data_IF_015112034307
#
_entry.id   IF_015112034307
#
_cell.length_a   1.000
_cell.length_b   1.000
_cell.length_c   1.000
_cell.angle_alpha   90.00
_cell.angle_beta   90.00
_cell.angle_gamma   90.00
#
_symmetry.space_group_name_H-M   'P 1'
#
loop_
_entity.id
_entity.type
_entity.pdbx_description
1 polymer ?
#
# COMPACT_ATOMS: atom_id res chain seq x y z
N UNK A 1 43.45 -28.52 50.20
CA UNK A 1 42.37 -26.58 49.85
C UNK A 1 42.06 -27.27 48.37
N UNK A 2 40.83 -26.65 47.65
CA UNK A 2 40.19 -26.70 46.41
C UNK A 2 40.30 -25.13 46.45
N UNK A 3 40.68 -24.57 45.30
CA UNK A 3 40.10 -22.98 44.92
C UNK A 3 39.13 -22.59 44.29
N UNK A 4 38.22 -22.42 44.76
CA UNK A 4 36.46 -22.14 44.37
C UNK A 4 36.43 -21.02 43.18
N UNK A 5 37.16 -21.00 42.33
CA UNK A 5 37.86 -19.57 42.03
C UNK A 5 37.79 -19.81 40.37
N UNK A 6 36.95 -20.55 39.86
CA UNK A 6 36.59 -20.80 38.06
C UNK A 6 35.92 -20.60 37.54
N UNK A 7 34.57 -20.32 38.06
CA UNK A 7 33.63 -20.12 37.12
C UNK A 7 33.82 -18.90 36.63
N UNK A 8 34.07 -18.92 34.97
CA UNK A 8 34.29 -18.44 33.94
C UNK A 8 32.83 -18.33 33.62
N UNK A 9 32.09 -17.01 33.62
CA UNK A 9 30.61 -16.73 33.36
C UNK A 9 31.10 -16.52 31.59
N UNK A 10 30.38 -17.38 31.01
CA UNK A 10 30.24 -16.94 29.94
C UNK A 10 29.82 -15.40 29.41
N UNK A 11 30.20 -14.71 29.10
CA UNK A 11 29.87 -13.73 28.24
C UNK A 11 29.03 -14.09 27.30
N UNK A 12 27.98 -14.13 27.50
CA UNK A 12 27.04 -14.42 26.58
C UNK A 12 26.85 -13.47 25.68
N UNK A 13 27.26 -12.95 25.01
CA UNK A 13 26.82 -11.43 23.70
C UNK A 13 26.40 -12.36 22.80
N UNK A 14 24.68 -12.16 23.65
CA UNK A 14 23.59 -12.13 22.58
C UNK A 14 24.01 -11.50 21.98
N UNK A 15 23.95 -11.92 20.39
CA UNK A 15 24.06 -11.43 19.10
C UNK A 15 22.90 -11.43 18.90
N UNK A 16 21.82 -10.64 18.53
CA UNK A 16 20.60 -10.55 17.65
C UNK A 16 20.94 -11.00 16.19
N UNK A 17 20.57 -11.78 15.54
CA UNK A 17 20.62 -12.02 14.09
C UNK A 17 19.75 -11.76 13.34
N UNK A 18 19.24 -10.43 12.72
CA UNK A 18 18.19 -10.61 12.04
C UNK A 18 18.05 -11.42 10.80
N UNK A 19 17.13 -11.61 9.91
CA UNK A 19 16.20 -12.00 8.94
C UNK A 19 17.40 -11.53 7.58
N UNK A 20 18.04 -12.16 7.30
CA UNK A 20 19.08 -12.11 5.92
C UNK A 20 20.45 -12.10 6.42
N UNK A 21 20.77 -12.74 7.83
CA UNK A 21 22.14 -12.92 8.56
C UNK A 21 22.58 -11.50 8.65
N UNK A 22 22.18 -10.61 9.15
CA UNK A 22 22.14 -9.32 9.67
C UNK A 22 22.43 -9.10 10.82
N UNK A 23 23.82 -8.11 11.58
CA UNK A 23 23.29 -7.67 12.73
C UNK A 23 22.99 -6.55 12.74
N UNK A 24 23.14 -5.33 11.64
CA UNK A 24 21.87 -4.11 11.65
C UNK A 24 20.37 -4.63 11.67
N UNK A 25 19.98 -4.06 12.86
CA UNK A 25 19.02 -3.72 13.25
C UNK A 25 18.46 -3.05 11.86
N UNK A 26 16.95 -3.34 11.13
CA UNK A 26 16.12 -2.99 10.37
C UNK A 26 15.66 -1.75 10.84
N UNK A 27 15.89 -0.86 10.27
CA UNK A 27 15.97 0.43 10.13
C UNK A 27 14.57 0.83 9.19
N UNK A 28 14.18 -0.22 8.35
CA UNK A 28 12.72 -0.03 7.63
C UNK A 28 11.68 -0.41 8.61
N UNK A 29 10.87 1.37 8.31
CA UNK A 29 9.41 1.64 8.02
C UNK A 29 8.75 1.01 6.99
N UNK A 30 8.15 0.57 6.92
CA UNK A 30 6.92 0.14 5.83
C UNK A 30 7.22 1.22 4.89
N UNK A 31 8.38 1.58 3.98
CA UNK A 31 7.20 2.24 3.13
C UNK A 31 5.97 1.57 1.89
N UNK A 32 5.26 2.83 1.89
CA UNK A 32 4.62 2.93 0.62
C UNK A 32 5.24 2.84 -0.95
N UNK A 33 6.74 3.29 -0.89
CA UNK A 33 7.16 2.86 -2.16
C UNK A 33 7.42 1.98 -2.87
N UNK A 34 6.74 2.18 -4.08
CA UNK A 34 7.14 0.99 -4.84
C UNK A 34 5.66 -0.24 -4.23
N UNK A 35 5.39 -0.02 -3.64
CA UNK A 35 3.83 -0.73 -3.09
C UNK A 35 2.75 -0.55 -4.49
N UNK A 36 1.94 -1.56 -4.83
CA UNK A 36 0.75 -1.43 -5.81
C UNK A 36 -0.18 -1.40 -5.03
N UNK A 37 -0.85 -0.28 -4.96
CA UNK A 37 -2.18 -0.29 -3.90
C UNK A 37 -3.55 -0.43 -5.03
N UNK A 38 -4.29 -1.08 -4.66
CA UNK A 38 -5.77 -1.47 -5.42
C UNK A 38 -6.83 -0.49 -4.77
N UNK A 39 -7.13 0.55 -5.47
CA UNK A 39 -8.22 1.64 -5.10
C UNK A 39 -9.53 1.87 -6.03
N UNK A 40 -10.03 1.00 -4.97
CA UNK A 40 -11.66 0.98 -5.15
C UNK A 40 -12.59 2.48 -5.46
N UNK A 41 -12.88 3.13 -6.64
CA UNK A 41 -13.43 4.66 -6.48
C UNK A 41 -14.86 4.49 -6.88
N UNK A 42 -15.61 5.63 -6.32
CA UNK A 42 -17.20 5.75 -6.60
C UNK A 42 -17.11 6.95 -7.62
N UNK A 43 -18.31 6.63 -8.14
CA UNK A 43 -18.64 8.16 -8.96
C UNK A 43 -19.34 8.90 -8.13
N UNK A 44 -19.01 10.21 -7.79
CA UNK A 44 -19.65 11.31 -7.00
C UNK A 44 -19.52 12.62 -7.19
N UNK A 45 -20.02 13.07 -8.23
CA UNK A 45 -20.06 13.93 -8.62
C UNK A 45 -19.73 15.75 -7.46
N UNK A 46 -19.47 16.30 -7.46
CA UNK A 46 -18.22 16.63 -8.04
C UNK A 46 -17.30 16.29 -8.29
N UNK A 47 -16.36 15.52 -7.00
CA UNK A 47 -15.49 14.56 -6.68
C UNK A 47 -14.56 13.84 -7.60
N UNK A 48 -15.55 13.12 -8.05
CA UNK A 48 -14.98 12.50 -9.02
C UNK A 48 -15.90 12.09 -10.06
N UNK A 49 -15.09 12.14 -11.42
CA UNK A 49 -16.22 12.16 -13.20
C UNK A 49 -15.90 11.24 -13.64
N UNK A 50 -16.71 10.43 -13.97
CA UNK A 50 -16.12 9.29 -14.88
C UNK A 50 -16.51 9.82 -16.61
N UNK A 51 -15.79 10.16 -17.47
CA UNK A 51 -16.15 10.34 -18.66
C UNK A 51 -15.60 9.43 -19.72
N UNK A 52 -17.02 9.05 -20.68
CA UNK A 52 -16.38 8.16 -21.47
C UNK A 52 -15.57 9.20 -23.07
N UNK A 53 -14.55 8.89 -23.39
CA UNK A 53 -14.36 9.71 -24.78
C UNK A 53 -13.57 8.58 -26.03
N UNK A 54 -14.05 9.02 -27.56
CA UNK A 54 -13.86 8.27 -27.51
C UNK A 54 -13.03 8.82 -28.66
N UNK A 55 -11.68 7.69 -28.60
CA UNK A 55 -10.51 8.16 -29.87
C UNK A 55 -10.83 7.98 -31.23
N UNK A 56 -9.44 8.62 -31.78
CA UNK A 56 -10.13 9.29 -33.42
C UNK A 56 -10.18 7.31 -34.17
N UNK A 57 -10.10 6.34 -33.55
CA UNK A 57 -10.27 5.31 -34.06
C UNK A 57 -11.49 4.11 -33.35
N UNK A 58 -12.36 5.20 -32.89
CA UNK A 58 -13.64 4.66 -32.55
C UNK A 58 -13.56 3.71 -31.01
N UNK A 59 -12.42 3.58 -30.85
CA UNK A 59 -12.74 3.06 -29.34
C UNK A 59 -12.85 3.80 -28.14
N UNK A 60 -13.87 3.70 -27.19
CA UNK A 60 -14.25 3.97 -25.84
C UNK A 60 -12.97 3.88 -25.10
N UNK A 61 -12.70 4.95 -24.46
CA UNK A 61 -11.86 5.61 -23.64
C UNK A 61 -12.72 5.82 -22.35
N UNK A 62 -12.36 5.51 -21.08
CA UNK A 62 -12.63 5.91 -19.43
C UNK A 62 -11.52 6.96 -19.40
N UNK A 63 -12.18 7.92 -19.19
CA UNK A 63 -11.47 9.19 -18.39
C UNK A 63 -11.83 9.34 -17.00
N UNK A 64 -10.64 9.92 -16.45
CA UNK A 64 -11.20 9.98 -14.43
C UNK A 64 -10.63 11.74 -14.35
N UNK A 65 -12.16 12.41 -13.80
CA UNK A 65 -11.39 13.70 -14.08
C UNK A 65 -12.41 14.12 -12.47
N UNK A 66 -11.49 14.92 -11.44
CA UNK A 66 -11.87 15.71 -10.51
C UNK A 66 -11.03 15.98 -9.55
N UNK A 67 -11.64 16.42 -8.08
CA UNK A 67 -10.51 16.66 -6.86
C UNK A 67 -9.45 15.57 -6.72
N UNK A 68 -10.92 14.23 -6.06
CA UNK A 68 -9.92 13.37 -5.92
C UNK A 68 -8.85 12.54 -7.03
N UNK A 69 -9.12 12.85 -8.23
CA UNK A 69 -8.42 12.32 -9.09
C UNK A 69 -6.74 12.95 -8.85
N UNK A 70 -6.86 14.16 -9.17
CA UNK A 70 -5.92 15.20 -8.96
C UNK A 70 -5.23 15.15 -7.59
N UNK A 71 -6.26 14.76 -6.19
CA UNK A 71 -4.83 14.32 -5.18
C UNK A 71 -4.32 12.63 -5.38
N UNK A 72 -4.99 11.70 -6.19
CA UNK A 72 -4.42 10.77 -5.87
C UNK A 72 -3.23 10.66 -6.72
N UNK A 73 -2.99 11.49 -8.03
CA UNK A 73 -1.84 11.90 -8.84
C UNK A 73 -0.90 12.24 -7.67
N UNK A 74 -1.06 13.40 -7.20
CA UNK A 74 -0.19 14.29 -6.46
C UNK A 74 0.68 13.33 -4.91
N UNK A 75 -0.49 12.40 -4.67
CA UNK A 75 -0.26 11.50 -3.36
C UNK A 75 0.83 10.04 -3.95
N UNK A 76 0.81 9.94 -5.31
CA UNK A 76 1.45 8.65 -5.87
C UNK A 76 2.67 9.44 -6.49
N UNK A 77 2.87 10.70 -6.82
CA UNK A 77 4.19 11.71 -6.92
C UNK A 77 4.75 11.68 -5.74
N UNK A 78 4.30 12.35 -4.72
CA UNK A 78 4.92 12.32 -3.61
C UNK A 78 5.52 11.22 -2.51
N UNK A 79 4.99 9.88 -2.75
CA UNK A 79 4.82 8.56 -2.00
C UNK A 79 5.24 7.59 -2.83
N UNK A 80 5.39 7.72 -3.57
CA UNK A 80 5.68 6.68 -4.70
C UNK A 80 5.18 5.55 -4.67
N UNK A 81 4.00 5.23 -4.65
CA UNK A 81 3.13 3.69 -4.66
C UNK A 81 2.74 4.34 -6.59
N UNK A 82 2.61 2.58 -7.06
CA UNK A 82 1.83 2.52 -8.01
C UNK A 82 0.23 2.57 -7.61
N UNK A 83 -0.63 3.18 -8.41
CA UNK A 83 -2.11 2.47 -8.02
C UNK A 83 -2.34 1.59 -9.52
N UNK A 84 -3.66 0.54 -8.77
CA UNK A 84 -4.73 -0.15 -10.05
C UNK A 84 -6.07 0.61 -9.51
N UNK A 85 -6.39 1.08 -10.28
CA UNK A 85 -7.78 2.05 -9.95
C UNK A 85 -8.97 1.09 -10.77
N UNK A 86 -9.62 0.97 -9.83
CA UNK A 86 -10.89 0.30 -9.73
C UNK A 86 -11.90 0.77 -9.20
N UNK A 87 -13.35 0.77 -10.93
CA UNK A 87 -14.30 1.53 -10.53
C UNK A 87 -15.50 0.53 -10.19
N UNK A 88 -15.92 0.93 -8.93
CA UNK A 88 -17.06 0.03 -8.21
C UNK A 88 -18.17 -0.12 -8.27
N UNK A 89 -18.38 -1.37 -8.93
CA UNK A 89 -19.91 -1.70 -9.98
C UNK A 89 -21.02 -0.73 -9.03
N UNK A 90 -21.67 -0.03 -10.20
CA UNK A 90 -23.27 0.55 -9.92
C UNK A 90 -24.10 0.15 -9.14
N UNK A 91 -24.24 -1.15 -8.93
CA UNK A 91 -25.13 -1.99 -7.96
C UNK A 91 -24.68 -2.00 -6.69
N UNK A 92 -22.90 -1.71 -6.26
CA UNK A 92 -22.86 -1.80 -4.72
C UNK A 92 -23.23 -0.90 -4.25
N UNK A 93 -23.79 -1.20 -2.79
CA UNK A 93 -23.88 -0.24 -1.76
C UNK A 93 -22.52 -0.16 -1.07
N UNK A 94 -22.85 1.23 -0.40
CA UNK A 94 -21.55 1.75 0.39
C UNK A 94 -21.11 0.66 1.38
N UNK A 95 -21.91 0.08 2.08
CA UNK A 95 -21.36 -1.17 3.34
C UNK A 95 -20.90 -2.43 2.14
N UNK A 96 -21.57 -2.87 0.80
CA UNK A 96 -20.50 -3.59 0.27
C UNK A 96 -19.44 -3.50 -0.37
N UNK A 97 -18.54 -1.97 -0.57
CA UNK A 97 -17.55 -1.20 -1.19
C UNK A 97 -16.78 -1.40 0.14
N UNK A 98 -17.16 -0.98 1.66
CA UNK A 98 -16.62 -1.39 2.67
C UNK A 98 -16.03 -2.56 2.87
N UNK A 99 -17.20 -3.66 2.85
CA UNK A 99 -16.54 -4.61 3.07
C UNK A 99 -16.03 -6.05 1.69
N UNK A 100 -15.38 -5.39 0.91
CA UNK A 100 -14.87 -4.93 -0.15
C UNK A 100 -13.10 -4.76 -0.05
N UNK A 101 -13.49 -3.97 0.71
CA UNK A 101 -12.25 -3.47 1.78
C UNK A 101 -11.40 -4.50 2.94
N UNK A 102 -12.29 -5.30 3.59
CA UNK A 102 -12.16 -6.20 4.36
C UNK A 102 -11.77 -7.43 3.72
N UNK A 103 -12.12 -7.58 2.81
CA UNK A 103 -12.17 -8.94 2.30
C UNK A 103 -10.69 -8.74 1.21
N UNK A 104 -10.13 -7.37 0.82
CA UNK A 104 -9.00 -7.32 0.59
C UNK A 104 -8.73 -7.79 -1.07
N UNK A 105 -10.14 -6.65 -1.58
CA UNK A 105 -10.19 -6.38 -2.88
C UNK A 105 -9.93 -5.17 -3.26
N UNK A 106 -9.58 -4.39 -2.26
CA UNK A 106 -8.87 -3.03 -2.06
C UNK A 106 -8.19 -3.02 -1.27
N UNK A 107 -7.10 -2.18 -0.88
CA UNK A 107 -6.32 -2.04 0.10
C UNK A 107 -6.54 -0.30 0.84
#
# INVERSE_FOLDING_TARGET
YVDPGNWRTPLKENVIIWPGNTLTSPSDRILLKGITLRIGIIRAHPFLIVQNTTDNTGQINIQYNGYMWDLLDLLQNKIGFNSIIQLAPSNQTYAQIVQSVNDGAYD
#
